data_IF_814103038422
#
_entry.id   IF_814103038422
#
_cell.length_a   1.000
_cell.length_b   1.000
_cell.length_c   1.000
_cell.angle_alpha   90.00
_cell.angle_beta   90.00
_cell.angle_gamma   90.00
#
_symmetry.space_group_name_H-M   'P 1'
#
loop_
_entity.id
_entity.type
_entity.pdbx_description
1 polymer ?
#
# COMPACT_ATOMS: atom_id res chain seq x y z
N UNK A 1 2.35 -1.26 -18.06
CA UNK A 1 3.42 -2.25 -18.14
C UNK A 1 3.86 -2.23 -16.68
N UNK A 2 4.01 -3.81 -16.40
CA UNK A 2 4.18 -4.12 -15.28
C UNK A 2 5.77 -4.36 -14.74
N UNK A 3 6.70 -3.34 -14.56
CA UNK A 3 8.16 -3.56 -14.45
C UNK A 3 8.89 -3.53 -12.72
N UNK A 4 7.93 -3.38 -11.63
CA UNK A 4 8.35 -3.90 -10.55
C UNK A 4 8.22 -4.78 -9.88
N UNK A 5 9.48 -5.48 -9.18
CA UNK A 5 9.31 -7.10 -8.97
C UNK A 5 8.73 -6.78 -7.83
N UNK A 6 7.99 -8.11 -7.49
CA UNK A 6 7.35 -7.64 -5.76
C UNK A 6 8.00 -7.90 -4.85
N UNK A 7 9.35 -8.19 -4.61
CA UNK A 7 10.18 -7.61 -3.59
C UNK A 7 10.21 -6.45 -3.29
N UNK A 8 10.77 -5.71 -4.49
CA UNK A 8 10.61 -4.20 -4.79
C UNK A 8 9.78 -3.50 -3.85
N UNK A 9 8.26 -3.98 -4.41
CA UNK A 9 6.50 -3.40 -4.13
C UNK A 9 6.85 -3.70 -2.46
N UNK A 10 7.36 -5.13 -2.48
CA UNK A 10 6.92 -5.05 -0.62
C UNK A 10 8.29 -4.55 0.17
N UNK A 11 9.27 -3.83 -0.29
CA UNK A 11 9.80 -2.84 0.67
C UNK A 11 9.03 -1.56 0.85
N UNK A 12 8.56 -0.99 -0.32
CA UNK A 12 7.91 -0.07 -0.25
C UNK A 12 6.79 -0.02 0.30
N UNK A 13 5.36 -1.49 0.73
CA UNK A 13 4.63 -1.74 1.60
C UNK A 13 4.75 -1.35 2.77
N UNK A 14 6.15 -2.20 3.09
CA UNK A 14 6.60 -1.69 4.49
C UNK A 14 6.96 -0.10 5.10
N UNK A 15 7.47 0.30 4.51
CA UNK A 15 8.35 1.60 4.23
C UNK A 15 7.19 2.65 4.56
N UNK A 16 6.22 2.60 2.92
CA UNK A 16 5.22 3.28 2.74
C UNK A 16 3.76 3.43 3.90
N UNK A 17 3.56 2.02 4.64
CA UNK A 17 2.74 2.10 5.41
C UNK A 17 3.48 2.53 6.62
N UNK A 18 4.87 2.29 7.31
CA UNK A 18 4.82 3.34 8.16
C UNK A 18 5.20 4.77 7.95
N UNK A 19 5.48 5.46 7.15
CA UNK A 19 5.38 6.41 6.56
C UNK A 19 3.72 7.29 7.02
N UNK A 20 2.80 6.91 6.34
CA UNK A 20 1.39 6.64 6.43
C UNK A 20 1.26 6.97 8.03
N UNK A 21 1.67 6.13 8.49
CA UNK A 21 0.72 5.66 10.37
C UNK A 21 1.96 7.21 10.94
N UNK A 22 2.70 7.79 10.50
CA UNK A 22 3.98 8.93 11.25
C UNK A 22 3.70 9.74 10.30
N UNK A 23 2.80 10.33 9.37
CA UNK A 23 3.03 11.23 8.42
C UNK A 23 1.65 11.91 9.04
N UNK A 24 0.24 12.15 9.94
CA UNK A 24 0.45 13.10 10.70
C UNK A 24 0.85 13.74 11.62
N UNK A 25 2.10 13.44 12.18
CA UNK A 25 2.86 14.54 13.22
C UNK A 25 3.66 14.50 12.11
N UNK A 26 4.74 13.69 11.08
CA UNK A 26 5.50 14.27 10.45
C UNK A 26 5.31 15.28 9.35
N UNK A 27 4.03 15.27 8.87
CA UNK A 27 3.69 16.60 7.87
C UNK A 27 2.89 17.76 8.94
N UNK A 28 2.70 17.40 9.79
CA UNK A 28 1.91 18.59 10.99
C UNK A 28 0.88 19.06 10.81
N UNK A 29 -0.11 17.97 10.65
CA UNK A 29 -1.41 17.77 10.24
C UNK A 29 -2.29 17.13 11.34
N UNK A 30 -1.21 16.64 12.16
CA UNK A 30 -2.26 15.63 13.33
C UNK A 30 -3.17 16.60 14.12
N UNK A 31 -4.92 15.80 14.28
CA UNK A 31 -5.64 16.48 15.42
C UNK A 31 -6.97 15.42 15.26
N UNK A 32 -7.94 15.68 16.49
CA UNK A 32 -8.48 14.27 16.68
C UNK A 32 -9.44 14.06 15.38
N UNK A 33 -9.55 14.23 14.16
CA UNK A 33 -10.58 14.03 12.90
C UNK A 33 -9.69 12.95 11.82
N UNK A 34 -11.03 13.06 11.53
CA UNK A 34 -10.67 12.21 9.84
C UNK A 34 -9.15 12.11 9.15
N UNK A 35 -8.78 13.48 8.84
CA UNK A 35 -7.21 13.73 8.03
C UNK A 35 -6.67 13.16 8.90
N UNK A 36 -5.82 12.88 10.19
CA UNK A 36 -5.31 11.88 10.76
C UNK A 36 -5.11 10.52 10.73
N UNK A 37 -6.76 10.24 11.19
CA UNK A 37 -7.07 8.68 11.19
C UNK A 37 -7.32 7.81 9.87
N UNK A 38 -7.17 8.84 8.19
CA UNK A 38 -7.53 7.73 7.51
C UNK A 38 -5.78 7.14 6.90
N UNK A 39 -4.74 8.05 7.07
CA UNK A 39 -3.63 7.47 6.28
C UNK A 39 -2.92 6.81 8.14
N UNK A 40 -3.21 6.88 9.02
CA UNK A 40 -2.82 6.02 10.02
C UNK A 40 -3.77 4.28 9.85
N UNK A 41 -5.25 4.27 9.92
CA UNK A 41 -5.94 3.18 9.43
C UNK A 41 -5.33 2.74 8.23
N UNK A 42 -5.43 3.20 7.33
CA UNK A 42 -4.58 2.89 5.82
C UNK A 42 -3.50 2.36 6.06
N UNK A 43 -2.46 2.98 7.03
CA UNK A 43 -1.15 2.51 6.96
C UNK A 43 -0.78 1.36 7.82
N UNK A 44 -1.70 1.28 8.88
CA UNK A 44 -1.32 -0.02 9.58
C UNK A 44 -2.53 -1.20 8.86
N UNK A 45 -3.28 -1.42 7.88
CA UNK A 45 -3.21 -2.03 7.65
C UNK A 45 -3.26 -2.56 6.58
N UNK A 46 -1.92 -1.82 6.10
CA UNK A 46 -1.15 -2.03 4.83
C UNK A 46 -0.18 -3.01 5.44
N UNK A 47 0.49 -2.85 6.68
CA UNK A 47 1.37 -3.46 7.39
C UNK A 47 0.75 -5.06 7.42
N UNK A 48 0.04 -4.95 8.30
CA UNK A 48 -1.02 -6.26 8.44
C UNK A 48 -1.54 -6.70 7.44
N UNK A 49 -1.74 -6.32 5.78
CA UNK A 49 -2.41 -7.48 4.93
C UNK A 49 -1.18 -7.88 4.20
N UNK A 50 0.06 -7.29 4.45
CA UNK A 50 1.33 -7.32 3.74
C UNK A 50 1.95 -8.29 4.07
N UNK A 51 2.28 -8.77 5.78
CA UNK A 51 2.68 -9.79 6.31
C UNK A 51 1.88 -10.98 6.42
N UNK A 52 0.50 -11.04 5.20
CA UNK A 52 -0.22 -11.66 5.36
C UNK A 52 -0.18 -12.11 3.74
N UNK A 53 0.39 -11.99 2.74
CA UNK A 53 0.47 -11.54 1.08
C UNK A 53 1.65 -12.91 0.83
N UNK A 54 1.32 -13.31 -0.17
CA UNK A 54 2.37 -14.35 -0.48
C UNK A 54 3.03 -14.13 -1.85
N UNK A 55 4.26 -12.87 -0.91
CA UNK A 55 5.47 -12.59 -1.78
C UNK A 55 6.68 -13.05 -0.88
N UNK A 56 7.64 -12.50 -1.69
CA UNK A 56 8.76 -12.69 -0.34
C UNK A 56 9.19 -11.88 0.54
N UNK A 57 8.38 -10.70 1.05
CA UNK A 57 8.22 -9.91 2.04
C UNK A 57 6.91 -10.34 3.66
N UNK A 58 6.37 -11.45 2.93
CA UNK A 58 5.04 -11.51 3.00
C UNK A 58 5.58 -12.86 4.67
N UNK A 59 4.86 -13.02 5.83
CA UNK A 59 4.80 -14.28 7.00
C UNK A 59 3.62 -15.32 6.48
N UNK A 60 2.86 -15.03 6.30
CA UNK A 60 1.78 -15.90 6.68
C UNK A 60 1.40 -16.51 5.04
N UNK A 61 1.45 -15.38 4.21
CA UNK A 61 1.27 -16.00 2.50
C UNK A 61 -0.14 -16.80 1.93
N UNK A 62 -1.00 -16.04 2.78
CA UNK A 62 -2.54 -16.65 2.73
C UNK A 62 -2.97 -15.60 1.54
N UNK A 63 -2.70 -13.91 1.31
CA UNK A 63 -3.48 -13.63 0.58
C UNK A 63 -2.33 -13.44 -1.55
N UNK A 64 -3.04 -13.44 -2.03
CA UNK A 64 -2.40 -13.80 -3.32
C UNK A 64 -1.64 -12.38 -3.56
N UNK A 65 -1.02 -12.20 -4.45
CA UNK A 65 -0.18 -10.64 -5.09
C UNK A 65 -0.88 -9.81 -5.75
N UNK A 66 -2.23 -10.67 -6.43
CA UNK A 66 -3.40 -10.12 -7.70
C UNK A 66 -4.13 -9.14 -6.75
N UNK A 67 -4.24 -10.36 -5.52
CA UNK A 67 -5.55 -9.32 -4.46
C UNK A 67 -4.99 -8.27 -3.64
N UNK A 68 -3.52 -8.61 -3.25
CA UNK A 68 -2.84 -7.20 -2.36
C UNK A 68 -2.56 -6.40 -3.20
N UNK A 69 -2.40 -6.06 -4.27
CA UNK A 69 -2.66 -4.86 -5.43
C UNK A 69 -3.68 -4.64 -5.63
N UNK A 70 -4.54 -4.88 -5.79
CA UNK A 70 -6.02 -4.58 -5.53
C UNK A 70 -6.58 -3.75 -4.42
N UNK A 71 -6.07 -4.50 -3.62
CA UNK A 71 -6.57 -3.82 -2.08
C UNK A 71 -6.00 -2.52 -2.24
N UNK A 72 -4.18 -2.46 -2.37
CA UNK A 72 -3.55 -1.17 -2.75
C UNK A 72 -3.89 -0.25 -3.61
N UNK A 73 -4.51 -0.52 -4.46
CA UNK A 73 -5.06 0.13 -5.72
C UNK A 73 -6.35 1.01 -5.04
N UNK A 74 -7.08 0.41 -4.58
CA UNK A 74 -8.42 1.10 -3.55
C UNK A 74 -7.95 1.52 -2.32
N UNK A 75 -7.69 1.06 -2.00
CA UNK A 75 -6.55 2.25 -0.57
C UNK A 75 -6.11 3.37 -1.18
N UNK A 76 -5.14 3.43 -2.30
CA UNK A 76 -4.49 4.26 -3.02
C UNK A 76 -5.62 5.48 -3.46
N UNK A 77 -6.74 4.80 -4.04
CA UNK A 77 -7.84 5.72 -4.77
C UNK A 77 -8.71 6.30 -3.38
N UNK A 78 -9.01 5.80 -2.28
CA UNK A 78 -9.12 6.08 -1.17
C UNK A 78 -8.46 7.04 -0.29
N UNK A 79 -7.02 6.98 -0.26
CA UNK A 79 -6.24 7.84 0.62
C UNK A 79 -6.54 9.63 -0.59
N UNK A 80 -6.18 9.13 -1.60
CA UNK A 80 -5.70 10.41 -2.61
C UNK A 80 -7.09 11.10 -2.75
N UNK A 81 -8.45 10.47 -3.02
CA UNK A 81 -9.21 11.24 -2.59
C UNK A 81 -10.26 11.87 -1.14
N UNK A 82 -9.52 11.20 -0.26
CA UNK A 82 -9.99 11.28 1.01
C UNK A 82 -10.05 12.67 1.54
N UNK A 83 -9.67 14.14 1.44
CA UNK A 83 -9.64 15.16 1.67
C UNK A 83 -10.83 15.60 0.93
N UNK A 84 -11.31 15.33 -0.33
CA UNK A 84 -12.44 15.86 -0.68
C UNK A 84 -13.65 15.02 -0.28
N UNK A 85 -13.70 13.82 -0.12
CA UNK A 85 -14.49 12.78 0.45
C UNK A 85 -14.89 12.84 1.38
N UNK A 86 -14.31 13.86 2.46
CA UNK A 86 -14.36 13.57 4.13
C UNK A 86 -14.74 15.48 4.30
N UNK A 87 -14.17 15.93 3.11
CA UNK A 87 -14.09 18.01 3.63
C UNK A 87 -13.14 18.41 4.35
N UNK A 88 -11.95 17.55 4.45
CA UNK A 88 -10.91 18.39 4.91
C UNK A 88 -9.48 18.82 4.21
N UNK A 89 -9.99 18.74 2.57
CA UNK A 89 -8.71 19.46 1.51
C UNK A 89 -8.84 21.04 1.84
N UNK A 90 -9.14 21.88 2.60
CA UNK A 90 -8.91 23.04 2.73
C UNK A 90 -8.01 23.15 3.93
N UNK A 91 -7.57 22.27 4.78
CA UNK A 91 -6.69 22.45 6.14
C UNK A 91 -5.50 21.36 5.50
N UNK A 92 -5.93 19.83 4.81
CA UNK A 92 -4.55 19.69 4.15
C UNK A 92 -5.08 18.31 3.23
N UNK A 93 -4.37 18.52 2.29
CA UNK A 93 -4.35 17.30 1.09
C UNK A 93 -2.94 16.60 0.49
N UNK A 94 -2.27 17.49 0.62
CA UNK A 94 -0.85 17.57 -0.22
C UNK A 94 -0.07 15.72 0.12
N UNK A 95 0.18 15.64 1.42
CA UNK A 95 0.33 14.28 1.58
C UNK A 95 -0.46 12.75 0.85
N UNK A 96 -1.96 12.74 1.72
CA UNK A 96 -3.07 12.31 1.67
C UNK A 96 -2.78 11.78 -0.50
N UNK A 97 -3.28 13.19 -1.04
CA UNK A 97 -3.03 13.35 -2.31
C UNK A 97 -1.64 12.34 -2.94
N UNK A 98 -0.52 12.59 -2.34
CA UNK A 98 0.48 12.52 -2.88
C UNK A 98 0.87 11.10 -2.68
N UNK A 99 0.68 10.65 -1.65
CA UNK A 99 0.91 9.19 -1.14
C UNK A 99 -0.28 7.93 -1.72
N UNK A 100 -1.55 8.72 -1.59
CA UNK A 100 -2.46 7.58 -2.44
C UNK A 100 -2.30 7.43 -3.95
N UNK A 101 -1.31 8.67 -4.83
CA UNK A 101 -0.84 8.26 -6.35
C UNK A 101 -0.02 7.60 -6.20
N UNK A 102 0.94 7.31 -5.28
CA UNK A 102 2.43 6.79 -4.87
C UNK A 102 1.91 4.94 -5.01
N UNK A 103 0.99 4.98 -4.38
CA UNK A 103 0.15 3.88 -4.32
C UNK A 103 -0.42 3.18 -5.51
N UNK A 104 -1.40 4.00 -6.11
CA UNK A 104 -1.97 3.52 -7.07
C UNK A 104 -0.69 3.18 -8.51
N UNK A 105 0.33 3.93 -8.58
CA UNK A 105 0.93 4.17 -9.35
C UNK A 105 1.73 2.51 -8.99
N UNK A 106 2.02 2.42 -7.75
CA UNK A 106 2.79 1.25 -7.86
C UNK A 106 2.20 -0.01 -7.94
N UNK A 107 1.05 -0.12 -7.19
CA UNK A 107 -0.09 -1.04 -7.57
C UNK A 107 -0.30 -1.28 -8.75
N UNK A 108 -0.37 -0.43 -10.04
CA UNK A 108 -0.76 -0.79 -11.80
C UNK A 108 0.66 -1.25 -11.84
N UNK A 109 1.87 -0.68 -11.59
CA UNK A 109 3.32 -1.03 -12.20
C UNK A 109 3.98 -2.27 -11.26
N UNK A 110 3.65 -2.70 -10.35
CA UNK A 110 3.87 -4.35 -10.29
C UNK A 110 3.85 -5.64 -10.21
N UNK A 111 4.57 -6.30 -10.80
CA UNK A 111 4.40 -7.61 -11.34
C UNK A 111 3.59 -7.69 -10.61
N UNK A 112 2.17 -9.26 -10.78
CA UNK A 112 1.62 -10.17 -10.04
C UNK A 112 2.02 -11.70 -9.54
N UNK A 113 3.48 -11.92 -10.09
CA UNK A 113 3.79 -13.20 -9.78
C UNK A 113 5.28 -13.15 -8.75
N UNK A 114 5.14 -13.23 -8.01
CA UNK A 114 6.28 -13.52 -7.34
C UNK A 114 7.32 -14.34 -7.30
N UNK A 115 8.86 -14.09 -7.10
CA UNK A 115 9.64 -14.70 -7.69
C UNK A 115 9.66 -16.16 -6.41
N UNK A 116 8.96 -16.19 -5.61
CA UNK A 116 8.50 -17.31 -4.43
C UNK A 116 7.48 -18.51 -5.34
N UNK A 117 6.32 -17.99 -6.62
CA UNK A 117 5.81 -18.48 -6.81
C UNK A 117 6.65 -19.12 -8.18
N UNK A 118 7.14 -18.30 -8.97
CA UNK A 118 8.09 -18.90 -10.27
C UNK A 118 8.66 -19.93 -10.00
N UNK A 119 9.50 -20.38 -8.74
CA UNK A 119 10.41 -21.14 -8.27
C UNK A 119 9.10 -22.38 -7.58
N UNK A 120 8.55 -22.36 -7.38
CA UNK A 120 7.47 -23.34 -7.35
C UNK A 120 6.74 -23.75 -8.37
N UNK A 121 6.56 -22.81 -9.40
CA UNK A 121 5.99 -23.44 -10.41
C UNK A 121 6.72 -24.03 -11.75
N UNK A 122 8.51 -23.81 -12.03
CA UNK A 122 9.37 -24.41 -12.42
C UNK A 122 9.60 -25.91 -11.63
N UNK A 123 9.56 -25.44 -10.15
CA UNK A 123 9.69 -27.38 -9.52
C UNK A 123 8.82 -27.95 -9.91
N UNK A 124 7.58 -27.44 -10.25
CA UNK A 124 6.69 -28.61 -10.44
C UNK A 124 6.77 -28.90 -11.72
N UNK A 125 7.27 -28.29 -12.81
CA UNK A 125 7.48 -28.73 -14.26
C UNK A 125 8.07 -29.45 -14.66
N UNK A 126 9.26 -30.22 -13.58
CA UNK A 126 9.62 -31.12 -13.83
C UNK A 126 9.66 -32.29 -13.41
#
# INVERSE_FOLDING_TARGET
MRFIPTKVHGVLDYLVGILLIVSPWLFDFANDSVQTWVPVILGAGALIYSLMTDYELGLSRTIPMKTHLTIDLLSGILLAASPWIFGFADEVYVPHLVLGILEIGASLMTKTRPSTQQGRRMAHSH
#
